data_IF_904819622867
#
_entry.id   IF_904819622867
#
_cell.length_a   1.000
_cell.length_b   1.000
_cell.length_c   1.000
_cell.angle_alpha   90.00
_cell.angle_beta   90.00
_cell.angle_gamma   90.00
#
_symmetry.space_group_name_H-M   'P 1'
#
loop_
_entity.id
_entity.type
_entity.pdbx_description
1 polymer ?
#
# COMPACT_ATOMS: atom_id res chain seq x y z
N UNK A 1 -27.52 -4.75 -23.78
CA UNK A 1 -26.67 -4.08 -23.24
C UNK A 1 -26.73 -4.62 -21.16
N UNK A 2 -26.04 -4.66 -20.93
CA UNK A 2 -25.92 -5.19 -19.41
C UNK A 2 -26.05 -3.60 -18.62
N UNK A 3 -26.70 -3.61 -17.62
CA UNK A 3 -27.13 -2.57 -16.79
C UNK A 3 -26.05 -2.71 -15.81
N UNK A 4 -25.01 -1.95 -15.49
CA UNK A 4 -24.03 -1.73 -14.24
C UNK A 4 -24.58 -2.12 -13.18
N UNK A 5 -24.33 -2.78 -11.96
CA UNK A 5 -24.88 -3.06 -11.45
C UNK A 5 -24.74 -1.89 -10.11
N UNK A 6 -23.70 -0.41 -10.56
CA UNK A 6 -23.58 0.38 -10.36
C UNK A 6 -24.29 1.77 -10.24
N UNK A 7 -24.91 2.67 -9.06
CA UNK A 7 -25.02 3.95 -9.79
C UNK A 7 -24.40 4.76 -10.38
N UNK A 8 -23.29 4.54 -11.34
CA UNK A 8 -22.25 5.42 -11.97
C UNK A 8 -22.61 5.57 -13.37
N UNK A 9 -23.08 6.94 -13.82
CA UNK A 9 -22.86 7.23 -15.39
C UNK A 9 -21.57 6.66 -15.67
N UNK A 10 -21.61 6.75 -17.17
CA UNK A 10 -20.38 6.23 -17.87
C UNK A 10 -19.37 7.19 -18.06
N UNK A 11 -19.40 8.00 -17.66
CA UNK A 11 -18.52 9.27 -17.57
C UNK A 11 -17.76 8.67 -16.03
N UNK A 12 -18.49 8.92 -15.01
CA UNK A 12 -17.84 8.13 -14.14
C UNK A 12 -16.91 7.10 -13.96
N UNK A 13 -17.93 5.69 -14.38
CA UNK A 13 -16.63 4.46 -14.88
C UNK A 13 -15.40 4.72 -15.88
N UNK A 14 -15.39 5.93 -16.61
CA UNK A 14 -14.23 6.46 -17.50
C UNK A 14 -13.34 7.08 -16.42
N UNK A 15 -14.06 7.58 -15.95
CA UNK A 15 -12.74 8.64 -14.76
C UNK A 15 -12.21 7.34 -13.72
N UNK A 16 -13.08 6.95 -13.09
CA UNK A 16 -12.84 5.60 -11.91
C UNK A 16 -11.15 4.74 -13.12
N UNK A 17 -11.52 4.49 -14.66
CA UNK A 17 -10.53 3.93 -14.79
C UNK A 17 -9.38 4.65 -14.94
N UNK A 18 -9.30 6.15 -15.37
CA UNK A 18 -8.80 6.89 -15.74
C UNK A 18 -7.78 6.96 -14.05
N UNK A 19 -8.23 6.48 -13.15
CA UNK A 19 -7.67 6.62 -11.62
C UNK A 19 -6.67 5.43 -11.28
N UNK A 20 -7.13 4.36 -11.71
CA UNK A 20 -6.90 3.32 -11.63
C UNK A 20 -5.84 2.93 -12.40
N UNK A 21 -5.68 3.57 -13.74
CA UNK A 21 -4.29 3.58 -14.52
C UNK A 21 -3.35 4.68 -13.63
N UNK A 22 -3.31 5.68 -13.17
CA UNK A 22 -2.98 6.40 -12.88
C UNK A 22 -2.23 5.94 -11.14
N UNK A 23 -2.70 5.37 -10.78
CA UNK A 23 -2.44 4.31 -9.38
C UNK A 23 -1.61 3.20 -10.17
N UNK A 24 -1.06 3.00 -11.12
CA UNK A 24 -0.15 1.80 -11.47
C UNK A 24 -1.03 0.38 -11.75
N UNK A 25 -2.39 0.72 -12.35
CA UNK A 25 -3.53 -0.19 -11.53
C UNK A 25 -3.09 -1.24 -10.61
N UNK A 26 -3.15 -0.94 -9.47
CA UNK A 26 -2.38 -1.31 -8.20
C UNK A 26 -3.78 -1.35 -7.40
N UNK A 27 -5.00 -0.10 -8.09
CA UNK A 27 -6.47 -0.89 -7.67
C UNK A 27 -7.02 -1.24 -8.83
N UNK A 28 -7.96 -1.68 -8.26
CA UNK A 28 -9.27 -1.80 -9.78
C UNK A 28 -10.67 -0.79 -9.41
N UNK A 29 -11.58 -0.95 -10.50
CA UNK A 29 -12.56 -0.31 -10.41
C UNK A 29 -13.24 -0.42 -9.14
N UNK A 30 -13.55 -1.49 -8.23
CA UNK A 30 -14.26 -1.79 -7.24
C UNK A 30 -13.76 -1.55 -6.03
N UNK A 31 -12.60 -1.51 -6.07
CA UNK A 31 -11.56 -0.53 -4.67
C UNK A 31 -11.83 0.71 -4.24
N UNK A 32 -11.94 1.19 -5.78
CA UNK A 32 -12.37 2.46 -6.08
C UNK A 32 -13.59 2.72 -5.42
N UNK A 33 -14.85 1.66 -5.91
CA UNK A 33 -16.42 1.96 -5.54
C UNK A 33 -16.09 2.02 -4.21
N UNK A 34 -15.72 0.87 -3.35
CA UNK A 34 -15.44 0.44 -2.67
C UNK A 34 -15.34 1.46 -1.42
N UNK A 35 -14.23 2.27 -1.48
CA UNK A 35 -14.19 2.82 -1.10
C UNK A 35 -14.64 4.43 -0.93
N UNK A 36 -15.19 4.43 -2.19
CA UNK A 36 -16.36 5.60 -2.28
C UNK A 36 -17.67 5.53 -1.57
N UNK A 37 -17.87 4.39 -0.84
CA UNK A 37 -18.95 4.13 0.12
C UNK A 37 -18.73 4.54 1.19
N UNK A 38 -17.21 4.96 1.63
CA UNK A 38 -17.27 5.14 2.85
C UNK A 38 -17.99 6.65 3.13
N UNK A 39 -18.59 7.66 1.75
CA UNK A 39 -19.01 8.91 1.62
C UNK A 39 -20.35 8.91 1.36
N UNK A 40 -20.75 9.86 1.66
CA UNK A 40 -22.34 10.24 0.84
C UNK A 40 -22.24 10.48 -0.22
N UNK A 41 -23.30 10.18 -1.23
CA UNK A 41 -23.06 10.34 -2.77
C UNK A 41 -22.98 11.63 -2.97
N UNK A 42 -23.58 12.25 -2.74
CA UNK A 42 -23.14 13.82 -2.96
C UNK A 42 -21.79 14.26 -2.74
N UNK A 43 -21.21 13.46 -1.93
CA UNK A 43 -19.69 14.00 -2.20
C UNK A 43 -18.88 13.16 -2.90
N UNK A 44 -19.48 12.25 -3.48
CA UNK A 44 -18.40 11.58 -4.81
C UNK A 44 -17.29 11.82 -5.19
N UNK A 45 -17.80 13.20 -5.78
CA UNK A 45 -17.25 14.01 -6.20
C UNK A 45 -16.04 14.87 -6.19
N UNK A 46 -16.01 14.96 -4.71
CA UNK A 46 -15.31 15.42 -4.08
C UNK A 46 -13.99 14.30 -3.79
N UNK A 47 -14.35 13.15 -3.37
CA UNK A 47 -12.96 11.94 -3.33
C UNK A 47 -13.02 11.77 -4.21
N UNK A 48 -13.42 11.44 -5.32
CA UNK A 48 -13.22 11.26 -6.83
C UNK A 48 -11.58 12.55 -7.11
N UNK A 49 -11.63 13.42 -6.97
CA UNK A 49 -10.73 14.91 -7.08
C UNK A 49 -9.55 14.44 -6.10
N UNK A 50 -10.13 14.12 -5.16
CA UNK A 50 -8.74 13.44 -3.62
C UNK A 50 -7.71 12.23 -4.87
N UNK A 51 -8.74 11.61 -4.65
CA UNK A 51 -7.85 9.85 -5.89
C UNK A 51 -7.32 10.34 -7.04
N UNK A 52 -7.84 10.98 -7.62
CA UNK A 52 -7.14 11.94 -8.72
C UNK A 52 -5.73 12.71 -8.78
N UNK A 53 -5.34 12.97 -7.71
CA UNK A 53 -4.47 13.81 -7.01
C UNK A 53 -3.17 12.75 -6.22
N UNK A 54 -3.47 11.44 -5.77
CA UNK A 54 -2.92 11.14 -5.76
C UNK A 54 -1.61 10.35 -6.10
N UNK A 55 -0.38 10.90 -5.31
CA UNK A 55 0.86 9.99 -6.33
C UNK A 55 1.27 8.70 -6.22
N UNK A 56 1.24 7.64 -6.85
CA UNK A 56 1.80 6.49 -6.44
C UNK A 56 3.16 6.06 -7.28
N UNK A 57 3.97 5.48 -6.03
CA UNK A 57 4.90 4.96 -6.87
C UNK A 57 5.07 3.60 -6.74
N UNK A 58 5.46 3.12 -7.83
CA UNK A 58 5.68 1.45 -8.12
C UNK A 58 7.07 1.34 -7.82
N UNK A 59 7.12 -0.19 -7.52
CA UNK A 59 8.59 -0.57 -7.09
C UNK A 59 9.49 0.01 -8.38
N UNK A 60 9.01 0.37 -9.86
CA UNK A 60 10.59 0.16 -10.35
C UNK A 60 10.44 1.98 -10.13
N UNK A 61 9.79 2.56 -10.34
CA UNK A 61 9.77 4.20 -10.14
C UNK A 61 10.49 4.40 -9.00
N UNK A 62 10.67 3.63 -7.90
CA UNK A 62 11.18 3.54 -6.36
C UNK A 62 12.73 3.65 -6.80
N UNK A 63 13.20 2.02 -7.31
CA UNK A 63 14.61 1.94 -8.17
C UNK A 63 15.01 3.03 -8.96
N UNK A 64 14.20 3.54 -10.28
CA UNK A 64 14.50 4.64 -11.09
C UNK A 64 14.99 5.68 -9.93
N UNK A 65 14.12 6.55 -8.90
CA UNK A 65 14.52 7.84 -8.57
C UNK A 65 15.67 7.33 -7.46
N UNK A 66 16.02 6.41 -7.10
CA UNK A 66 17.11 6.34 -6.16
C UNK A 66 18.44 6.11 -6.99
N UNK A 67 17.93 5.38 -8.36
CA UNK A 67 19.60 5.31 -9.03
C UNK A 67 19.77 6.43 -9.48
N UNK A 68 18.96 7.39 -9.82
CA UNK A 68 18.93 9.01 -10.41
C UNK A 68 19.76 9.65 -8.86
N UNK A 69 18.83 9.72 -8.26
CA UNK A 69 19.39 10.83 -7.13
C UNK A 69 21.25 10.39 -6.49
N UNK A 70 21.11 8.58 -6.31
CA UNK A 70 22.55 8.24 -5.74
C UNK A 70 23.41 8.89 -6.44
N UNK A 71 23.47 8.71 -8.19
CA UNK A 71 24.35 8.91 -8.75
C UNK A 71 24.46 10.66 -9.28
N UNK A 72 23.37 11.48 -9.14
CA UNK A 72 23.92 13.31 -8.63
C UNK A 72 24.95 13.24 -7.72
N UNK A 73 24.38 12.25 -6.69
CA UNK A 73 25.30 12.54 -4.96
C UNK A 73 27.03 12.13 -5.47
N UNK A 74 26.68 11.07 -6.32
CA UNK A 74 28.38 10.25 -7.09
C UNK A 74 28.76 11.57 -7.76
N UNK A 75 27.97 12.24 -9.20
CA UNK A 75 29.09 13.02 -9.59
C UNK A 75 28.91 13.79 -8.91
N UNK A 76 28.88 14.78 -8.29
CA UNK A 76 28.89 15.99 -7.27
C UNK A 76 29.77 15.46 -6.00
N UNK A 77 30.48 14.04 -5.31
CA UNK A 77 31.40 13.93 -4.54
C UNK A 77 32.24 12.60 -5.02
N UNK A 78 32.96 13.23 -6.14
CA UNK A 78 33.36 12.28 -6.78
C UNK A 78 34.75 11.71 -5.53
N UNK A 79 34.83 10.12 -6.02
CA UNK A 79 35.54 9.54 -4.87
C UNK A 79 35.59 9.55 -3.35
N UNK A 80 35.11 10.96 -2.98
CA UNK A 80 34.67 10.52 -1.41
C UNK A 80 33.78 9.38 -1.28
N UNK A 81 34.34 8.94 0.25
CA UNK A 81 33.80 7.40 0.51
C UNK A 81 32.29 7.85 1.50
N UNK A 82 31.30 7.29 1.14
CA UNK A 82 29.75 7.52 1.78
C UNK A 82 29.30 6.85 2.87
N UNK A 83 29.09 7.03 3.59
CA UNK A 83 28.63 6.06 4.83
C UNK A 83 27.09 6.11 4.62
N UNK A 84 26.31 5.53 4.31
CA UNK A 84 25.26 4.57 4.22
C UNK A 84 24.41 4.11 5.31
N UNK A 85 23.05 4.40 5.88
CA UNK A 85 22.31 4.48 6.74
C UNK A 85 21.29 4.93 6.51
N UNK A 86 20.38 4.04 7.45
CA UNK A 86 18.89 4.40 7.81
C UNK A 86 18.45 5.78 8.50
N UNK A 87 17.28 6.22 8.25
CA UNK A 87 16.77 7.18 9.59
C UNK A 87 15.79 6.50 9.84
N UNK A 88 16.50 6.05 11.32
CA UNK A 88 15.69 4.95 12.36
C UNK A 88 16.64 3.96 12.14
N UNK A 89 15.41 2.49 13.31
CA UNK A 89 16.39 1.43 13.90
C UNK A 89 16.05 1.08 13.04
N UNK A 90 16.96 -0.48 13.32
CA UNK A 90 16.77 -1.20 11.98
C UNK A 90 15.45 -1.96 12.14
N UNK A 91 14.90 -2.57 11.07
CA UNK A 91 13.71 -3.31 11.00
C UNK A 91 12.23 -3.21 10.65
N UNK A 92 12.61 -1.53 10.31
CA UNK A 92 11.24 -1.09 9.91
C UNK A 92 11.39 -0.76 8.43
N UNK A 93 10.55 0.28 7.70
CA UNK A 93 10.56 0.32 6.11
C UNK A 93 12.07 0.62 5.47
N UNK A 94 13.25 0.93 6.27
CA UNK A 94 14.42 1.05 6.04
C UNK A 94 15.25 -0.25 5.30
N UNK A 95 14.12 -1.49 5.87
CA UNK A 95 15.54 -2.58 4.95
C UNK A 95 15.13 -3.04 3.94
N UNK A 96 14.08 -2.67 3.19
CA UNK A 96 13.48 -3.20 1.91
C UNK A 96 14.18 -1.36 1.20
N UNK A 97 14.35 -0.34 1.11
CA UNK A 97 15.58 0.66 0.59
C UNK A 97 16.56 0.22 0.14
N UNK A 98 17.34 -0.41 1.55
CA UNK A 98 18.62 -1.09 1.56
C UNK A 98 18.82 -1.98 0.34
N UNK A 99 18.14 -2.71 0.34
CA UNK A 99 17.60 -3.97 -0.58
C UNK A 99 17.54 -3.13 -2.28
N UNK A 100 16.36 -2.18 -2.28
CA UNK A 100 16.49 -1.58 -3.45
C UNK A 100 17.58 -0.59 -3.99
N UNK A 101 18.43 0.28 -3.18
CA UNK A 101 19.80 0.90 -3.22
C UNK A 101 20.59 0.02 -3.79
N UNK A 102 21.19 -0.88 -3.01
CA UNK A 102 22.09 -2.39 -3.47
C UNK A 102 21.60 -2.41 -4.89
N UNK A 103 21.05 -2.52 -5.47
CA UNK A 103 20.39 -3.46 -6.89
C UNK A 103 20.43 -2.29 -7.94
N UNK A 104 20.53 -0.98 -7.39
CA UNK A 104 20.71 -0.26 -8.38
C UNK A 104 22.05 -0.28 -9.14
N UNK A 105 22.30 -0.09 -10.67
CA UNK A 105 23.24 -0.10 -11.57
C UNK A 105 24.69 0.92 -10.32
N UNK A 106 23.98 2.29 -10.54
CA UNK A 106 24.89 3.30 -9.85
C UNK A 106 25.64 3.00 -8.20
N UNK A 107 24.88 1.88 -7.24
CA UNK A 107 25.49 1.62 -6.27
C UNK A 107 26.89 0.49 -6.71
N UNK A 108 26.43 -0.69 -7.75
CA UNK A 108 26.99 -1.64 -7.86
C UNK A 108 28.41 -1.31 -8.45
N UNK A 109 28.78 -0.10 -9.25
CA UNK A 109 29.61 0.32 -10.28
C UNK A 109 30.22 1.33 -8.97
N UNK A 110 29.96 1.86 -8.15
CA UNK A 110 30.66 2.36 -7.14
C UNK A 110 30.59 2.32 -5.60
N UNK A 111 30.80 0.35 -5.81
CA UNK A 111 30.25 -0.15 -4.50
C UNK A 111 31.42 0.19 -3.42
N UNK A 112 32.92 0.22 -4.14
CA UNK A 112 34.27 0.85 -3.14
C UNK A 112 33.70 1.90 -2.39
N UNK A 113 33.32 3.50 -3.07
CA UNK A 113 33.19 4.27 -1.90
C UNK A 113 32.04 4.23 -1.15
N UNK A 114 30.89 3.01 -1.54
CA UNK A 114 29.84 3.18 -0.44
C UNK A 114 30.14 2.12 0.70
N UNK A 115 30.10 2.85 2.01
CA UNK A 115 30.26 1.88 3.31
C UNK A 115 28.89 2.06 4.20
N UNK A 116 28.60 1.38 3.78
CA UNK A 116 27.50 0.83 4.90
C UNK A 116 27.10 0.77 6.19
N UNK A 117 26.46 0.96 6.94
CA UNK A 117 26.70 1.16 8.45
C UNK A 117 25.51 0.08 8.86
N UNK A 118 26.03 -1.17 9.29
CA UNK A 118 24.92 -1.86 10.20
C UNK A 118 24.72 -1.40 11.63
N UNK A 119 25.67 -0.64 12.11
CA UNK A 119 25.07 0.21 13.43
C UNK A 119 25.65 1.40 13.26
N UNK A 120 24.48 2.65 14.00
CA UNK A 120 25.20 3.90 13.87
C UNK A 120 26.32 4.09 15.17
N UNK A 121 26.49 2.87 15.81
CA UNK A 121 26.99 3.09 17.21
C UNK A 121 28.91 2.57 16.49
N UNK A 122 29.20 2.33 15.91
CA UNK A 122 30.17 2.38 15.01
C UNK A 122 31.24 3.28 14.13
N UNK A 123 30.57 4.83 13.76
CA UNK A 123 30.80 5.53 13.01
C UNK A 123 31.70 6.35 13.83
N UNK A 124 32.26 6.10 15.26
CA UNK A 124 32.90 6.79 15.87
C UNK A 124 34.51 6.61 15.32
N UNK A 125 34.52 5.34 15.30
CA UNK A 125 35.91 4.62 14.57
C UNK A 125 36.42 5.09 13.19
N UNK A 126 35.33 5.27 12.44
CA UNK A 126 35.32 5.52 10.86
C UNK A 126 35.14 6.94 9.72
N UNK A 127 34.68 7.89 11.11
CA UNK A 127 34.08 8.60 10.27
C UNK A 127 35.65 10.37 10.29
N UNK A 128 36.10 10.52 8.85
CA UNK A 128 36.66 11.99 8.74
C UNK A 128 36.51 12.78 8.66
N UNK A 129 36.57 13.75 8.63
CA UNK A 129 36.89 15.25 8.21
C UNK A 129 36.65 15.41 6.92
N UNK A 130 35.74 15.78 6.24
CA UNK A 130 34.96 15.43 4.61
C UNK A 130 34.26 14.27 4.62
N UNK A 131 34.13 13.28 5.31
CA UNK A 131 33.50 12.01 4.99
C UNK A 131 31.88 12.59 4.81
N UNK A 132 31.13 11.62 3.66
CA UNK A 132 29.83 12.08 3.83
C UNK A 132 29.06 10.75 4.42
N UNK A 133 27.96 11.29 5.44
CA UNK A 133 27.13 10.71 6.26
C UNK A 133 25.55 11.06 5.05
N UNK A 134 25.33 10.07 4.58
CA UNK A 134 24.23 9.38 3.30
C UNK A 134 22.87 8.75 4.45
N UNK A 135 21.67 9.45 4.62
CA UNK A 135 21.09 8.94 5.84
C UNK A 135 19.27 8.82 5.00
N UNK A 136 19.05 7.12 4.75
CA UNK A 136 18.09 7.09 3.80
C UNK A 136 16.87 6.93 4.38
N UNK A 137 15.69 7.36 3.37
CA UNK A 137 14.11 7.37 3.94
C UNK A 137 13.47 7.26 2.82
N UNK A 138 11.91 6.45 2.95
CA UNK A 138 11.01 6.58 1.49
C UNK A 138 10.76 8.09 1.31
N UNK A 139 10.10 8.46 2.33
CA UNK A 139 9.45 10.06 2.48
C UNK A 139 10.17 10.84 3.33
N UNK A 140 10.42 12.02 3.43
CA UNK A 140 10.75 13.11 4.28
C UNK A 140 9.19 14.04 4.22
N UNK A 141 8.41 13.52 6.02
CA UNK A 141 7.12 14.16 5.73
C UNK A 141 7.40 15.38 6.81
N UNK A 142 7.42 15.64 7.70
CA UNK A 142 7.50 16.68 8.76
C UNK A 142 8.50 17.20 8.79
N UNK A 143 10.08 15.90 8.91
CA UNK A 143 11.39 16.06 9.16
C UNK A 143 11.23 16.08 10.39
N UNK A 144 10.21 15.49 11.79
CA UNK A 144 10.69 15.34 12.43
C UNK A 144 11.37 14.56 13.14
N UNK A 145 11.37 13.12 12.37
CA UNK A 145 12.13 11.92 12.19
C UNK A 145 13.48 12.11 12.20
N UNK A 146 14.02 12.63 11.10
CA UNK A 146 14.97 13.37 10.50
C UNK A 146 16.10 13.83 11.39
N UNK A 147 15.18 14.76 12.02
CA UNK A 147 15.64 15.98 13.27
C UNK A 147 16.27 15.10 14.11
N UNK A 148 15.02 14.13 15.04
CA UNK A 148 15.25 13.62 16.04
C UNK A 148 16.24 12.64 16.03
N UNK A 149 16.29 11.65 14.83
CA UNK A 149 17.64 10.79 14.45
C UNK A 149 18.64 11.31 15.00
N UNK A 150 19.03 12.69 13.82
CA UNK A 150 20.02 13.79 14.05
C UNK A 150 20.97 14.01 15.47
N UNK A 151 19.31 14.86 15.75
CA UNK A 151 19.81 14.90 17.26
C UNK A 151 20.09 13.87 18.72
N UNK A 152 19.72 13.17 18.29
CA UNK A 152 19.55 12.19 19.40
C UNK A 152 20.84 10.68 19.18
N UNK A 153 21.13 10.83 17.79
CA UNK A 153 22.01 9.33 17.37
C UNK A 153 23.04 10.05 16.69
N UNK A 154 23.14 11.20 15.56
CA UNK A 154 23.92 11.01 14.77
C UNK A 154 24.89 11.82 15.66
N UNK A 155 24.72 13.53 16.36
CA UNK A 155 25.25 14.32 17.07
C UNK A 155 25.98 13.88 18.14
N UNK A 156 25.08 13.11 19.03
CA UNK A 156 25.65 12.03 20.02
C UNK A 156 26.84 11.12 20.05
N UNK A 157 27.19 10.74 18.88
CA UNK A 157 28.48 10.78 18.27
C UNK A 157 29.25 10.82 18.21
N UNK A 158 29.32 12.04 17.48
CA UNK A 158 29.94 13.00 17.23
C UNK A 158 30.36 13.86 18.36
N UNK A 159 29.79 14.36 19.22
CA UNK A 159 30.35 14.52 20.32
C UNK A 159 31.07 13.95 21.23
N UNK A 160 31.17 12.52 21.15
CA UNK A 160 32.40 11.59 21.96
C UNK A 160 32.90 11.54 20.70
N UNK A 161 33.37 11.89 19.57
CA UNK A 161 34.89 11.94 18.70
C UNK A 161 35.36 13.14 18.54
N UNK A 162 36.18 14.07 19.89
CA UNK A 162 36.67 15.50 20.02
C UNK A 162 37.31 15.89 18.18
N UNK A 163 37.67 15.01 17.07
CA UNK A 163 38.24 14.86 16.02
C UNK A 163 37.32 15.42 14.42
N UNK A 164 35.68 14.82 15.38
CA UNK A 164 34.90 15.28 13.76
C UNK A 164 33.91 16.59 13.96
N UNK A 165 34.46 17.52 13.47
CA UNK A 165 33.49 18.65 14.43
C UNK A 165 32.57 18.95 12.65
N UNK A 166 32.78 18.68 11.69
CA UNK A 166 31.80 18.87 10.94
C UNK A 166 31.53 18.13 9.49
N UNK A 167 30.41 17.12 9.85
CA UNK A 167 30.30 15.88 8.81
C UNK A 167 29.40 16.67 7.84
N UNK A 168 29.43 16.24 6.60
CA UNK A 168 28.17 16.60 5.33
C UNK A 168 27.52 15.28 5.70
N UNK A 169 25.96 15.82 6.15
CA UNK A 169 24.93 14.99 6.01
C UNK A 169 24.09 14.85 4.51
N UNK A 170 24.11 14.28 3.86
CA UNK A 170 22.66 14.10 2.51
C UNK A 170 21.51 13.29 2.97
N UNK A 171 20.29 13.86 3.03
CA UNK A 171 19.16 13.38 3.35
C UNK A 171 19.01 12.38 1.47
N UNK A 172 18.75 11.15 1.34
CA UNK A 172 18.48 10.57 0.35
C UNK A 172 17.08 10.13 -0.03
N UNK A 173 15.77 10.61 -0.02
CA UNK A 173 14.85 10.25 -0.06
C UNK A 173 13.43 10.39 -2.00
N UNK A 174 12.93 9.51 -1.62
CA UNK A 174 12.25 9.46 -3.24
C UNK A 174 11.37 10.80 -3.39
N UNK A 175 10.92 11.45 -1.96
CA UNK A 175 9.60 12.36 -1.81
C UNK A 175 9.72 12.74 -0.72
N UNK A 176 10.31 14.29 -0.31
CA UNK A 176 9.83 14.68 0.71
C UNK A 176 8.66 16.03 0.46
N UNK A 177 8.13 16.70 2.05
CA UNK A 177 7.68 17.65 2.06
C UNK A 177 8.35 19.01 1.79
N UNK A 178 7.87 19.55 0.62
CA UNK A 178 8.72 21.25 0.55
C UNK A 178 9.25 22.43 2.10
N UNK A 179 7.80 21.82 3.02
CA UNK A 179 7.94 22.34 4.25
C UNK A 179 8.91 21.91 5.74
N UNK A 180 9.24 20.55 5.14
CA UNK A 180 10.48 19.82 5.59
C UNK A 180 11.50 20.43 6.19
N UNK A 181 12.09 21.03 5.06
CA UNK A 181 13.41 21.76 5.31
C UNK A 181 13.14 22.92 6.07
N UNK A 182 12.69 23.69 6.27
CA UNK A 182 12.36 24.65 7.47
C UNK A 182 12.38 24.25 9.44
N UNK A 183 12.44 23.16 9.12
CA UNK A 183 12.44 22.33 10.19
C UNK A 183 14.37 21.52 10.33
N UNK A 184 14.21 21.28 9.35
CA UNK A 184 15.49 20.26 9.12
C UNK A 184 16.91 21.38 9.63
N UNK A 185 16.45 22.39 8.91
CA UNK A 185 17.52 23.87 8.79
C UNK A 185 17.98 24.60 9.97
N UNK A 186 17.25 24.37 10.80
CA UNK A 186 17.32 24.65 12.42
C UNK A 186 18.10 23.78 12.98
N UNK A 187 18.33 22.63 13.04
CA UNK A 187 18.41 21.63 13.58
C UNK A 187 19.82 21.41 12.74
N UNK A 188 20.34 21.11 12.01
CA UNK A 188 20.94 20.41 10.87
C UNK A 188 21.93 21.44 9.94
N UNK A 189 22.77 22.28 10.19
CA UNK A 189 23.20 23.58 10.05
C UNK A 189 24.14 23.16 8.14
N UNK A 190 24.55 21.56 8.19
CA UNK A 190 25.40 21.51 6.69
C UNK A 190 24.91 20.33 6.39
N UNK A 191 23.33 20.67 5.45
CA UNK A 191 23.08 18.99 5.07
C UNK A 191 22.60 19.70 3.79
N UNK A 192 22.71 18.62 2.89
CA UNK A 192 21.77 18.41 1.46
C UNK A 192 20.40 17.35 1.51
N UNK A 193 19.57 17.16 0.69
CA UNK A 193 18.48 16.58 0.42
C UNK A 193 18.06 16.20 -1.03
N UNK A 194 18.45 15.23 -1.62
CA UNK A 194 18.14 14.56 -2.66
C UNK A 194 16.97 13.62 -2.69
N UNK A 195 16.22 14.17 -3.75
CA UNK A 195 14.59 13.57 -3.29
C UNK A 195 13.83 14.39 -4.44
N UNK A 196 12.05 13.94 -4.71
CA UNK A 196 11.30 15.10 -5.00
C UNK A 196 10.77 15.93 -4.63
N UNK A 197 10.68 17.16 -4.58
CA UNK A 197 10.05 18.11 -3.69
C UNK A 197 8.20 17.94 -3.59
N UNK A 198 7.77 18.19 -2.81
CA UNK A 198 6.16 18.42 -2.30
C UNK A 198 5.54 18.90 -1.83
N UNK A 199 4.28 19.68 -2.63
CA UNK A 199 3.77 20.62 -1.56
C UNK A 199 2.46 20.09 -0.77
N UNK A 200 2.02 20.74 0.23
CA UNK A 200 1.04 20.34 0.93
C UNK A 200 -0.60 20.61 0.02
N UNK A 201 -1.08 19.33 -0.30
CA UNK A 201 -2.45 19.36 -0.77
C UNK A 201 -3.12 21.01 -0.71
N UNK A 202 -3.32 21.29 0.11
CA UNK A 202 -4.21 22.43 0.47
C UNK A 202 -3.11 23.88 0.64
N UNK A 203 -2.12 23.82 0.11
CA UNK A 203 -1.84 25.06 0.35
C UNK A 203 -2.20 26.32 -0.24
N UNK A 204 -2.23 27.63 0.74
CA UNK A 204 -3.17 28.69 -0.09
C UNK A 204 -2.62 29.28 -1.69
N UNK A 205 -1.72 29.18 -2.13
CA UNK A 205 -0.91 29.20 -3.44
C UNK A 205 -0.24 27.73 -4.03
N UNK A 206 -0.55 27.58 -5.51
CA UNK A 206 -0.43 26.18 -5.96
C UNK A 206 -1.04 25.03 -5.57
N UNK A 207 -1.68 25.14 -5.08
CA UNK A 207 -2.50 24.05 -4.17
C UNK A 207 -3.13 23.39 -5.83
N UNK A 208 -2.75 21.96 -5.61
CA UNK A 208 -3.43 20.83 -6.78
C UNK A 208 -4.80 20.91 -6.72
N UNK A 209 -5.46 21.51 -5.83
CA UNK A 209 -6.43 21.65 -6.30
C UNK A 209 -7.36 23.33 -6.81
N UNK A 210 -6.18 23.96 -6.93
CA UNK A 210 -6.31 25.12 -8.19
C UNK A 210 -7.06 26.09 -7.13
N UNK A 211 -8.16 26.83 -7.57
CA UNK A 211 -8.27 28.12 -6.88
C UNK A 211 -9.22 27.92 -5.27
N UNK A 212 -9.52 28.76 -4.44
CA UNK A 212 -9.36 28.80 -3.34
C UNK A 212 -10.60 28.34 -2.62
N UNK A 213 -11.89 28.69 -3.68
CA UNK A 213 -13.23 27.73 -3.08
C UNK A 213 -13.24 26.30 -3.14
N UNK A 214 -12.57 25.96 -4.24
CA UNK A 214 -12.81 24.32 -4.63
C UNK A 214 -11.85 23.73 -3.41
N UNK A 215 -10.45 24.40 -3.21
CA UNK A 215 -9.47 24.04 -2.22
C UNK A 215 -10.39 24.02 -1.06
N UNK A 216 -10.77 25.18 -0.10
CA UNK A 216 -11.15 24.92 0.74
C UNK A 216 -12.22 23.68 0.91
N UNK A 217 -13.51 23.85 0.05
CA UNK A 217 -14.72 22.52 -0.10
C UNK A 217 -13.63 21.32 0.03
N UNK A 218 -13.00 20.80 -0.59
CA UNK A 218 -12.00 18.93 -0.16
C UNK A 218 -11.41 19.46 0.88
N UNK A 219 -11.12 20.42 1.35
CA UNK A 219 -9.89 20.69 2.90
C UNK A 219 -11.26 19.98 3.40
N UNK A 220 -12.33 20.64 4.10
CA UNK A 220 -13.46 20.15 4.62
C UNK A 220 -14.09 19.07 4.86
N UNK A 221 -13.95 18.62 3.43
CA UNK A 221 -14.16 17.38 3.11
C UNK A 221 -13.41 15.77 3.94
N UNK A 222 -12.09 16.24 3.52
CA UNK A 222 -10.71 15.54 4.05
C UNK A 222 -10.92 16.02 5.41
N UNK A 223 -11.57 16.82 6.53
CA UNK A 223 -11.36 16.67 7.70
C UNK A 223 -12.37 16.25 8.17
N UNK A 224 -13.67 16.84 7.90
CA UNK A 224 -14.83 15.67 7.74
C UNK A 224 -15.10 14.51 8.13
N UNK A 225 -13.95 13.47 6.81
CA UNK A 225 -13.66 12.58 6.90
C UNK A 225 -12.61 11.58 8.03
N UNK A 226 -11.90 12.36 7.43
CA UNK A 226 -10.31 12.39 8.38
C UNK A 226 -10.08 12.57 10.08
N UNK A 227 -11.22 13.36 10.84
CA UNK A 227 -10.99 13.52 12.19
C UNK A 227 -10.84 12.06 13.13
N UNK A 228 -11.62 11.27 12.89
CA UNK A 228 -11.90 10.47 13.45
C UNK A 228 -10.93 9.09 13.23
N UNK A 229 -10.00 9.26 12.22
CA UNK A 229 -9.37 7.84 11.21
C UNK A 229 -7.85 7.70 11.79
N UNK A 230 -7.39 9.31 11.84
CA UNK A 230 -5.92 8.92 12.65
C UNK A 230 -5.49 9.58 14.00
N UNK A 231 -5.06 9.46 15.13
CA UNK A 231 -4.75 9.98 16.18
C UNK A 231 -3.60 9.49 16.38
N UNK A 232 -3.02 10.46 17.39
CA UNK A 232 -1.94 9.82 18.03
C UNK A 232 -1.73 10.14 19.81
N UNK A 233 -1.48 9.55 19.87
CA UNK A 233 -1.40 9.73 22.06
C UNK A 233 0.24 9.91 22.75
N UNK A 234 0.40 11.40 22.90
CA UNK A 234 1.64 11.56 23.22
C UNK A 234 1.75 10.70 24.72
N UNK A 235 3.12 9.91 24.84
CA UNK A 235 3.46 9.06 25.63
C UNK A 235 3.68 10.09 27.14
N UNK A 236 3.86 10.90 27.22
CA UNK A 236 4.33 11.98 28.36
C UNK A 236 3.12 12.73 28.92
N UNK A 237 2.29 13.41 27.91
CA UNK A 237 1.36 13.76 28.49
C UNK A 237 0.11 13.39 27.94
N UNK A 238 -0.35 12.18 27.58
CA UNK A 238 -1.40 11.59 27.60
C UNK A 238 -2.33 12.25 27.03
N UNK A 239 -2.11 12.99 26.23
CA UNK A 239 -2.74 14.31 25.39
C UNK A 239 -3.32 13.15 23.98
N UNK A 240 -4.19 12.80 23.17
CA UNK A 240 -4.40 12.48 22.41
C UNK A 240 -4.71 13.65 21.03
N UNK A 241 -3.61 13.46 20.05
CA UNK A 241 -4.16 14.34 18.91
C UNK A 241 -4.59 13.92 17.81
N UNK A 242 -5.63 14.49 17.28
CA UNK A 242 -5.86 13.93 16.03
C UNK A 242 -5.64 14.86 14.79
N UNK A 243 -5.10 14.13 13.73
CA UNK A 243 -4.40 14.22 12.57
C UNK A 243 -5.51 13.73 11.18
N UNK A 244 -6.51 14.74 10.90
CA UNK A 244 -7.35 14.43 9.79
C UNK A 244 -6.65 14.65 8.55
N UNK A 245 -5.69 15.58 8.49
CA UNK A 245 -4.66 15.78 7.06
C UNK A 245 -3.83 15.18 6.93
N UNK A 246 -3.30 14.22 8.24
CA UNK A 246 -1.81 13.31 7.86
C UNK A 246 -1.29 13.77 8.81
N UNK A 247 -0.46 12.99 9.44
CA UNK A 247 0.98 13.10 10.51
C UNK A 247 1.57 14.32 10.38
N UNK A 248 1.50 15.75 11.47
CA UNK A 248 1.53 17.00 11.32
C UNK A 248 1.19 18.14 10.88
N UNK A 249 0.26 17.66 10.29
CA UNK A 249 -0.85 18.45 9.19
C UNK A 249 0.00 18.14 8.13
N UNK A 250 0.74 17.66 7.70
CA UNK A 250 1.74 17.44 6.19
C UNK A 250 0.78 17.51 4.93
N UNK A 251 -0.38 16.70 4.99
CA UNK A 251 -1.31 17.16 3.76
C UNK A 251 -0.49 16.27 2.63
N UNK A 252 -0.11 15.15 2.70
CA UNK A 252 0.28 14.60 1.42
C UNK A 252 -0.58 13.73 0.78
N UNK A 253 -0.22 13.25 -0.47
CA UNK A 253 -0.88 12.63 -1.43
C UNK A 253 -0.12 11.26 -1.87
N UNK A 254 0.70 11.35 -1.43
CA UNK A 254 2.34 10.21 -1.91
C UNK A 254 1.60 9.17 -1.57
N UNK A 255 1.73 7.76 -2.12
CA UNK A 255 1.53 6.27 -1.55
C UNK A 255 2.60 5.72 -2.68
N UNK A 256 3.29 4.85 -1.54
CA UNK A 256 4.28 3.83 -2.68
C UNK A 256 3.71 2.17 -2.39
N UNK A 257 3.85 1.64 -3.22
CA UNK A 257 3.73 0.22 -3.28
C UNK A 257 3.83 -0.54 -2.15
N UNK A 258 4.65 -0.79 -1.58
CA UNK A 258 4.71 -1.09 0.11
C UNK A 258 4.00 -0.42 0.90
N UNK A 259 4.00 0.36 1.04
CA UNK A 259 2.99 1.05 1.97
C UNK A 259 2.46 3.13 1.68
N UNK A 260 1.48 2.88 2.24
CA UNK A 260 0.72 4.88 2.49
C UNK A 260 1.58 5.22 3.59
N UNK A 261 2.36 6.65 3.58
CA UNK A 261 2.60 6.74 4.06
C UNK A 261 1.44 7.91 5.46
N UNK A 262 1.82 7.75 7.03
CA UNK A 262 0.93 8.38 7.74
C UNK A 262 0.92 10.06 7.43
N UNK A 263 1.99 10.88 6.66
CA UNK A 263 1.91 11.90 6.29
C UNK A 263 0.65 12.07 5.21
N UNK A 264 0.20 11.34 4.77
CA UNK A 264 -0.56 11.21 3.72
C UNK A 264 -2.19 11.18 3.98
N UNK A 265 -2.80 11.56 3.38
CA UNK A 265 -4.49 11.45 3.97
C UNK A 265 -5.22 10.61 4.70
N UNK A 266 -5.38 10.79 5.98
CA UNK A 266 -5.82 9.26 6.88
C UNK A 266 -7.33 8.30 5.82
N UNK A 267 -8.34 8.84 5.19
CA UNK A 267 -8.86 8.77 4.20
C UNK A 267 -8.66 7.60 3.09
N UNK A 268 -7.46 7.89 2.78
CA UNK A 268 -7.03 7.23 1.68
C UNK A 268 -6.03 5.81 2.59
N UNK A 269 -5.95 5.26 3.47
CA UNK A 269 -5.37 4.25 4.27
C UNK A 269 -5.67 3.87 5.64
N UNK A 270 -6.63 5.13 6.11
CA UNK A 270 -6.81 4.23 7.82
C UNK A 270 -7.91 3.29 7.89
N UNK A 271 -7.64 2.20 8.51
CA UNK A 271 -8.91 1.67 8.64
C UNK A 271 -9.37 1.25 10.09
N UNK A 272 -9.37 2.56 10.60
CA UNK A 272 -9.96 2.50 11.56
C UNK A 272 -11.68 2.79 11.44
N UNK A 273 -12.45 2.61 12.76
CA UNK A 273 -14.07 2.84 12.67
C UNK A 273 -14.83 2.12 11.56
N UNK A 274 -14.08 0.75 11.03
CA UNK A 274 -14.78 0.15 9.60
C UNK A 274 -14.42 0.58 8.08
N UNK A 275 -13.39 1.82 8.28
CA UNK A 275 -13.34 2.72 7.18
C UNK A 275 -12.97 1.69 6.03
N UNK A 276 -13.23 1.66 4.81
CA UNK A 276 -12.75 0.49 4.10
C UNK A 276 -11.70 1.71 3.10
N UNK A 277 -9.86 1.71 3.54
CA UNK A 277 -9.15 2.49 2.88
C UNK A 277 -8.94 1.78 1.15
N UNK A 278 -8.26 3.09 0.41
CA UNK A 278 -7.83 2.90 -0.96
C UNK A 278 -6.31 2.00 -0.81
N UNK A 279 -5.56 2.20 0.07
CA UNK A 279 -4.14 1.88 0.53
C UNK A 279 -3.98 1.72 1.73
N UNK A 280 -4.22 0.19 2.28
CA UNK A 280 -4.70 -0.25 3.80
C UNK A 280 -3.03 0.02 4.65
N UNK A 281 -2.82 0.74 5.32
CA UNK A 281 -1.73 0.89 6.37
C UNK A 281 -1.63 -0.51 6.87
N UNK A 282 -2.03 -0.78 7.51
CA UNK A 282 -2.22 -2.00 8.75
C UNK A 282 -2.23 -3.93 8.04
N UNK A 283 -1.54 -3.99 8.62
CA UNK A 283 -1.17 -5.32 7.91
C UNK A 283 -1.98 -6.43 8.64
N UNK A 284 -2.43 -6.09 9.88
CA UNK A 284 -3.86 -7.28 10.15
C UNK A 284 -5.02 -7.01 9.11
N UNK A 285 -5.14 -5.89 8.55
CA UNK A 285 -6.49 -5.81 7.79
C UNK A 285 -5.65 -6.40 6.17
N UNK A 286 -4.37 -6.29 5.78
CA UNK A 286 -4.21 -7.17 4.47
C UNK A 286 -4.01 -8.65 4.33
N UNK A 287 -3.85 -8.75 6.02
CA UNK A 287 -4.03 -10.53 6.33
C UNK A 287 -5.63 -10.89 6.56
N UNK A 288 -6.57 -9.94 6.94
CA UNK A 288 -7.90 -10.29 7.20
C UNK A 288 -8.42 -10.03 5.73
N UNK A 289 -7.63 -9.11 4.50
CA UNK A 289 -8.64 -9.40 3.78
C UNK A 289 -8.36 -10.94 2.99
N UNK A 290 -7.14 -11.01 2.90
CA UNK A 290 -6.48 -12.57 2.38
C UNK A 290 -6.90 -13.56 2.87
N UNK A 291 -7.33 -13.37 4.21
CA UNK A 291 -7.97 -14.84 4.77
C UNK A 291 -9.82 -14.72 4.35
N UNK A 292 -10.85 -13.44 4.50
CA UNK A 292 -11.50 -13.48 3.62
C UNK A 292 -11.83 -14.10 1.99
N UNK A 293 -10.87 -13.34 1.40
CA UNK A 293 -10.51 -14.40 0.10
C UNK A 293 -10.65 -15.65 -0.05
N UNK A 294 -9.75 -16.33 1.13
CA UNK A 294 -9.73 -17.24 1.16
C UNK A 294 -10.63 -18.55 1.61
N UNK A 295 -11.33 -17.78 2.89
CA UNK A 295 -12.98 -18.64 3.13
C UNK A 295 -13.61 -18.38 2.08
N UNK A 296 -13.80 -17.08 1.56
CA UNK A 296 -14.48 -16.82 0.29
C UNK A 296 -14.61 -17.85 -0.95
N UNK A 297 -13.26 -18.15 -1.46
CA UNK A 297 -12.91 -19.21 -2.03
C UNK A 297 -12.67 -20.80 -1.96
N UNK A 298 -13.09 -21.12 -0.41
CA UNK A 298 -13.51 -22.42 0.01
C UNK A 298 -15.06 -22.70 0.07
N UNK A 299 -16.16 -21.56 0.11
CA UNK A 299 -17.54 -21.49 -0.41
C UNK A 299 -17.59 -22.11 -1.30
N UNK A 300 -17.20 -20.98 -2.47
CA UNK A 300 -16.70 -21.28 -3.90
C UNK A 300 -16.46 -22.70 -4.55
N UNK A 301 -15.38 -23.27 -3.77
CA UNK A 301 -15.13 -24.98 -3.90
C UNK A 301 -15.67 -25.56 -3.63
N UNK A 302 -16.81 -25.94 -2.29
CA UNK A 302 -17.89 -26.79 -1.62
C UNK A 302 -18.79 -26.39 -2.81
N UNK A 303 -19.11 -25.32 -3.52
CA UNK A 303 -19.99 -25.13 -4.03
C UNK A 303 -20.01 -25.95 -5.89
N UNK A 304 -18.60 -25.40 -6.12
CA UNK A 304 -18.13 -25.92 -7.35
C UNK A 304 -18.16 -27.29 -7.78
N UNK A 305 -17.71 -27.95 -5.75
CA UNK A 305 -18.07 -29.60 -5.53
C UNK A 305 -19.17 -30.32 -5.62
N UNK A 306 -19.88 -30.04 -5.45
CA UNK A 306 -21.27 -29.77 -5.16
C UNK A 306 -22.14 -30.41 -6.84
N UNK A 307 -21.70 -29.14 -7.91
CA UNK A 307 -22.13 -29.20 -8.62
C UNK A 307 -21.54 -30.06 -10.01
N UNK A 308 -20.42 -30.87 -9.32
CA UNK A 308 -19.91 -32.44 -10.54
C UNK A 308 -18.81 -31.17 -11.17
N UNK A 309 -18.36 -29.60 -10.88
CA UNK A 309 -17.50 -28.76 -11.91
C UNK A 309 -16.18 -29.07 -11.49
N UNK A 310 -15.73 -29.76 -10.09
CA UNK A 310 -14.29 -30.11 -9.85
C UNK A 310 -14.60 -31.07 -8.93
N UNK A 311 -13.25 -32.32 -9.32
CA UNK A 311 -13.79 -33.88 -8.96
C UNK A 311 -12.88 -33.53 -7.72
N UNK A 312 -12.91 -35.06 -7.19
CA UNK A 312 -12.57 -35.30 -5.86
C UNK A 312 -11.16 -35.77 -6.13
N UNK A 313 -9.96 -35.05 -5.17
CA UNK A 313 -9.02 -36.05 -5.18
C UNK A 313 -8.94 -35.98 -3.54
N UNK A 314 -8.20 -37.15 -3.10
CA UNK A 314 -8.16 -38.13 -2.20
C UNK A 314 -7.49 -36.84 -0.82
N UNK A 315 -6.92 -36.61 -1.05
CA UNK A 315 -6.29 -35.09 -0.08
C UNK A 315 -6.69 -34.25 0.10
N UNK A 316 -7.90 -33.81 1.10
CA UNK A 316 -8.58 -33.14 1.23
C UNK A 316 -8.92 -32.79 2.64
N UNK A 317 -7.77 -31.93 3.23
CA UNK A 317 -8.25 -30.89 4.34
C UNK A 317 -9.00 -29.56 4.18
N UNK A 318 -9.85 -29.24 4.73
CA UNK A 318 -10.86 -28.11 4.11
C UNK A 318 -9.93 -26.65 4.46
N UNK A 319 -8.69 -26.38 4.55
CA UNK A 319 -8.20 -25.55 3.94
C UNK A 319 -6.39 -25.12 3.47
N UNK A 320 -6.38 -26.95 2.40
CA UNK A 320 -4.94 -26.50 1.88
C UNK A 320 -5.03 -25.85 0.54
N UNK A 321 -4.50 -24.76 0.62
CA UNK A 321 -3.87 -24.11 -0.89
C UNK A 321 -2.75 -25.30 -1.88
N UNK A 322 -2.94 -26.28 -1.21
CA UNK A 322 -1.83 -27.10 -2.12
C UNK A 322 -2.72 -27.53 -2.96
N UNK A 323 -4.28 -28.10 -3.22
CA UNK A 323 -4.99 -28.47 -4.60
C UNK A 323 -4.86 -27.96 -5.11
N UNK A 324 -4.93 -27.97 -6.79
CA UNK A 324 -4.75 -27.48 -7.50
C UNK A 324 -6.06 -26.78 -8.43
N UNK A 325 -7.32 -27.55 -8.28
CA UNK A 325 -8.34 -27.12 -8.83
C UNK A 325 -9.19 -26.40 -7.86
N UNK A 326 -8.13 -25.84 -6.46
CA UNK A 326 -8.76 -24.71 -5.77
C UNK A 326 -7.99 -23.77 -6.17
N UNK A 327 -7.02 -23.61 -6.53
CA UNK A 327 -6.05 -22.80 -7.11
C UNK A 327 -6.38 -22.25 -8.78
N UNK A 328 -7.13 -23.10 -9.19
CA UNK A 328 -7.82 -23.22 -10.41
C UNK A 328 -8.95 -21.98 -10.63
N UNK A 329 -10.22 -22.48 -9.42
CA UNK A 329 -10.91 -21.75 -9.21
C UNK A 329 -10.66 -20.22 -8.66
N UNK A 330 -9.24 -19.88 -8.17
CA UNK A 330 -9.11 -18.90 -7.45
C UNK A 330 -8.14 -17.99 -8.79
N UNK A 331 -7.84 -18.62 -9.20
CA UNK A 331 -7.42 -17.62 -10.47
C UNK A 331 -8.17 -17.39 -11.28
N UNK A 332 -9.61 -18.25 -11.46
CA UNK A 332 -10.78 -17.90 -12.86
C UNK A 332 -11.21 -17.00 -12.10
N UNK A 333 -11.76 -17.04 -10.80
CA UNK A 333 -12.34 -15.72 -10.30
C UNK A 333 -11.62 -14.47 -10.57
N UNK A 334 -10.26 -14.25 -10.06
CA UNK A 334 -9.33 -12.95 -10.63
C UNK A 334 -9.30 -12.81 -12.15
N UNK A 335 -9.26 -13.88 -13.11
CA UNK A 335 -9.02 -13.41 -13.83
C UNK A 335 -10.80 -12.59 -14.81
N UNK A 336 -11.55 -13.45 -14.08
CA UNK A 336 -12.84 -12.88 -14.32
C UNK A 336 -13.07 -11.57 -13.77
N UNK A 337 -12.17 -11.17 -12.73
CA UNK A 337 -11.93 -9.94 -12.29
C UNK A 337 -11.08 -8.89 -13.04
N UNK A 338 -10.57 -9.41 -14.57
CA UNK A 338 -9.43 -8.43 -15.10
C UNK A 338 -8.32 -8.62 -14.69
N UNK A 339 -8.02 -9.08 -13.63
CA UNK A 339 -6.75 -9.35 -12.97
C UNK A 339 -5.76 -9.65 -13.96
N UNK A 340 -4.61 -8.77 -14.11
CA UNK A 340 -3.10 -9.55 -14.33
C UNK A 340 -2.48 -10.55 -13.79
N UNK A 341 -1.12 -10.78 -14.11
CA UNK A 341 -1.00 -12.58 -13.98
C UNK A 341 -0.05 -11.56 -12.55
N UNK A 342 0.59 -10.58 -12.54
CA UNK A 342 0.94 -10.50 -11.38
C UNK A 342 0.88 -9.69 -10.28
N UNK A 343 -0.93 -9.25 -10.47
CA UNK A 343 -1.48 -9.19 -9.65
C UNK A 343 -2.00 -10.39 -8.92
N UNK A 344 -2.45 -11.31 -9.72
CA UNK A 344 -2.95 -12.67 -9.22
C UNK A 344 -2.08 -13.21 -8.13
N UNK A 345 -0.63 -13.30 -9.02
CA UNK A 345 0.54 -14.10 -8.52
C UNK A 345 0.82 -12.98 -6.83
N UNK A 346 0.79 -11.41 -6.40
CA UNK A 346 0.58 -10.72 -5.00
C UNK A 346 -0.89 -11.57 -4.43
N UNK A 347 -1.68 -11.49 -4.96
CA UNK A 347 -3.12 -11.52 -4.27
C UNK A 347 -3.18 -13.03 -3.86
N UNK A 348 -2.32 -14.00 -4.33
CA UNK A 348 -2.26 -15.61 -4.53
C UNK A 348 -0.75 -16.14 -3.27
N UNK A 349 -0.14 -14.92 -3.21
CA UNK A 349 1.16 -15.50 -2.54
C UNK A 349 1.86 -16.80 -3.54
N UNK A 350 1.54 -15.97 -4.59
CA UNK A 350 2.41 -17.34 -5.32
C UNK A 350 3.57 -16.69 -6.80
N UNK A 351 4.26 -17.86 -7.25
CA UNK A 351 5.27 -16.89 -7.88
C UNK A 351 4.97 -17.14 -9.22
N UNK A 352 5.34 -16.64 -10.24
CA UNK A 352 4.64 -17.03 -11.80
C UNK A 352 4.87 -18.16 -12.54
N UNK A 353 6.06 -18.76 -12.36
CA UNK A 353 6.17 -19.89 -12.47
C UNK A 353 5.05 -20.85 -11.83
N UNK A 354 4.40 -21.04 -10.89
CA UNK A 354 3.17 -21.66 -9.88
C UNK A 354 2.13 -20.96 -10.76
N UNK A 355 1.79 -19.69 -10.99
CA UNK A 355 0.66 -19.45 -11.82
C UNK A 355 0.49 -20.37 -13.09
N UNK A 356 2.11 -20.19 -13.87
CA UNK A 356 2.06 -21.33 -15.45
C UNK A 356 1.52 -22.42 -14.83
N UNK A 357 1.85 -23.31 -14.05
CA UNK A 357 1.71 -24.73 -13.60
C UNK A 357 0.23 -24.60 -13.55
N UNK A 358 -0.36 -23.43 -12.88
CA UNK A 358 -2.14 -23.68 -12.45
C UNK A 358 -2.55 -23.36 -13.85
N UNK A 359 -2.06 -22.48 -14.93
CA UNK A 359 -2.98 -22.26 -16.28
C UNK A 359 -2.96 -23.23 -16.84
N UNK A 360 -1.45 -24.17 -17.08
CA UNK A 360 -1.38 -25.45 -17.98
C UNK A 360 -2.64 -26.13 -17.94
N UNK A 361 -2.62 -26.59 -16.17
CA UNK A 361 -3.82 -27.43 -15.54
C UNK A 361 -5.13 -27.05 -15.78
N UNK A 362 -5.43 -25.56 -15.41
CA UNK A 362 -6.45 -25.06 -16.07
C UNK A 362 -6.57 -25.07 -17.69
N UNK A 363 -6.01 -25.17 -18.31
CA UNK A 363 -6.06 -25.54 -19.72
C UNK A 363 -6.88 -26.96 -20.12
N UNK A 364 -6.02 -27.57 -19.67
CA UNK A 364 -6.60 -29.26 -19.81
C UNK A 364 -7.79 -29.39 -19.44
N UNK A 365 -8.66 -28.58 -17.82
CA UNK A 365 -9.58 -28.76 -17.68
C UNK A 365 -10.35 -28.17 -18.44
N UNK A 366 -9.95 -27.16 -19.39
CA UNK A 366 -10.80 -26.21 -20.61
C UNK A 366 -11.31 -24.92 -19.51
N UNK A 367 -10.93 -24.44 -18.52
CA UNK A 367 -11.19 -23.29 -18.19
C UNK A 367 -10.51 -22.11 -18.44
N UNK A 368 -9.23 -22.17 -19.08
CA UNK A 368 -8.74 -21.18 -19.67
C UNK A 368 -8.72 -21.34 -21.23
N UNK A 369 -8.04 -20.30 -22.07
CA UNK A 369 -8.24 -20.35 -23.07
C UNK A 369 -6.29 -20.60 -23.31
N UNK A 370 -5.79 -20.93 -24.44
CA UNK A 370 -4.60 -20.67 -24.90
C UNK A 370 -3.79 -19.18 -24.34
N UNK A 371 -4.36 -18.07 -24.17
CA UNK A 371 -3.84 -17.02 -24.18
C UNK A 371 -4.09 -16.57 -22.97
N UNK A 372 -3.98 -17.51 -21.74
CA UNK A 372 -4.50 -17.66 -20.77
C UNK A 372 -5.82 -16.91 -19.94
N UNK A 373 -6.77 -16.39 -20.95
CA UNK A 373 -8.02 -15.74 -20.93
C UNK A 373 -8.98 -17.42 -20.54
N UNK A 374 -10.09 -16.44 -19.53
CA UNK A 374 -11.06 -17.69 -19.24
C UNK A 374 -11.63 -17.53 -20.52
N UNK A 375 -11.74 -19.40 -20.95
CA UNK A 375 -12.60 -19.71 -21.69
C UNK A 375 -14.44 -19.48 -21.62
N UNK A 376 -15.04 -19.97 -22.38
CA UNK A 376 -16.24 -20.40 -22.56
C UNK A 376 -16.94 -20.81 -21.34
N UNK A 377 -16.31 -22.32 -21.20
CA UNK A 377 -16.47 -23.38 -20.50
C UNK A 377 -16.26 -22.70 -19.25
N UNK A 378 -15.35 -22.06 -18.80
CA UNK A 378 -14.73 -21.67 -17.85
C UNK A 378 -15.38 -20.58 -17.30
N UNK A 379 -16.14 -19.33 -17.90
CA UNK A 379 -17.25 -18.50 -17.94
C UNK A 379 -18.54 -19.42 -17.21
N UNK A 380 -19.18 -20.35 -18.01
CA UNK A 380 -19.87 -20.93 -17.74
C UNK A 380 -20.22 -21.93 -16.28
N UNK A 381 -18.90 -22.60 -16.25
CA UNK A 381 -18.61 -22.89 -15.06
C UNK A 381 -19.05 -21.79 -13.52
N UNK A 382 -18.39 -20.60 -14.04
CA UNK A 382 -18.33 -20.08 -12.91
C UNK A 382 -20.00 -19.44 -12.67
N UNK A 383 -20.46 -19.13 -13.91
CA UNK A 383 -22.32 -18.53 -13.79
C UNK A 383 -22.76 -19.35 -12.99
N UNK A 384 -22.54 -20.48 -13.05
CA UNK A 384 -23.37 -22.21 -12.19
C UNK A 384 -23.21 -21.69 -10.68
N UNK A 385 -21.51 -21.65 -10.66
CA UNK A 385 -21.24 -21.98 -9.71
C UNK A 385 -21.76 -20.42 -8.49
N UNK A 386 -21.59 -18.83 -9.18
CA UNK A 386 -22.36 -18.17 -8.60
C UNK A 386 -23.99 -18.00 -8.49
N UNK A 387 -24.60 -18.58 -9.29
CA UNK A 387 -26.14 -18.50 -9.43
C UNK A 387 -26.86 -19.92 -7.88
N UNK A 388 -25.63 -20.83 -8.02
CA UNK A 388 -25.84 -21.70 -7.19
C UNK A 388 -25.68 -21.03 -5.83
N UNK A 389 -24.55 -20.27 -5.06
CA UNK A 389 -24.34 -19.38 -4.34
C UNK A 389 -25.10 -18.41 -4.14
N UNK A 390 -25.87 -17.71 -4.84
CA UNK A 390 -27.14 -16.87 -5.13
C UNK A 390 -28.28 -17.22 -4.33
N UNK A 391 -28.69 -18.41 -4.77
CA UNK A 391 -29.72 -19.48 -3.96
C UNK A 391 -29.62 -19.56 -2.47
N UNK A 392 -28.33 -20.05 -2.42
CA UNK A 392 -28.04 -20.65 -0.91
C UNK A 392 -27.83 -19.46 -0.13
N UNK A 393 -27.90 -18.32 -0.41
CA UNK A 393 -28.02 -16.80 0.46
C UNK A 393 -29.50 -16.63 0.54
N UNK A 394 -30.13 -16.74 -0.47
CA UNK A 394 -31.66 -16.39 -0.49
C UNK A 394 -32.11 -17.15 0.60
N UNK A 395 -31.88 -18.53 0.42
CA UNK A 395 -32.63 -19.45 1.21
C UNK A 395 -32.04 -19.12 3.03
N UNK A 396 -30.85 -18.97 3.18
CA UNK A 396 -30.55 -18.41 4.39
C UNK A 396 -31.74 -17.60 5.16
N UNK A 397 -31.29 -16.24 4.20
CA UNK A 397 -32.24 -15.16 4.43
C UNK A 397 -33.76 -15.22 4.71
N UNK A 398 -34.23 -16.08 4.19
CA UNK A 398 -36.00 -16.41 3.83
C UNK A 398 -35.85 -17.87 5.28
N UNK A 399 -34.90 -18.02 5.69
CA UNK A 399 -34.92 -18.80 7.01
C UNK A 399 -34.75 -18.42 8.22
N UNK A 400 -33.86 -17.45 8.32
CA UNK A 400 -33.95 -16.22 9.17
C UNK A 400 -35.19 -15.88 9.28
N UNK A 401 -35.76 -15.30 8.05
CA UNK A 401 -36.84 -14.07 8.40
C UNK A 401 -38.36 -15.03 8.46
N UNK A 402 -37.93 -16.59 8.73
CA UNK A 402 -39.45 -17.39 8.66
C UNK A 402 -39.75 -17.70 10.39
N UNK A 403 -38.80 -16.99 10.99
CA UNK A 403 -38.54 -17.40 12.53
C UNK A 403 -38.71 -19.01 12.86
N UNK A 404 -36.86 -19.09 13.57
CA UNK A 404 -36.73 -20.25 13.83
C UNK A 404 -37.10 -20.42 15.42
N UNK A 405 -38.47 -21.47 14.79
CA UNK A 405 -39.17 -21.88 16.19
C UNK A 405 -38.54 -23.06 16.97
N UNK A 406 -37.81 -22.22 18.24
CA UNK A 406 -37.00 -23.35 18.82
C UNK A 406 -38.11 -24.03 19.96
N UNK A 407 -38.66 -25.22 19.98
CA UNK A 407 -39.27 -25.28 20.77
C UNK A 407 -38.75 -25.28 22.10
N UNK A 408 -39.39 -24.77 23.20
CA UNK A 408 -39.12 -24.10 24.74
C UNK A 408 -39.24 -25.22 25.79
N UNK A 409 -39.15 -26.68 25.10
CA UNK A 409 -39.09 -27.70 26.33
C UNK A 409 -38.49 -29.20 25.74
N UNK A 410 -37.10 -29.08 25.94
CA UNK A 410 -36.41 -30.83 25.68
C UNK A 410 -36.47 -30.77 27.26
N UNK A 411 -37.57 -31.83 27.89
CA UNK A 411 -37.34 -32.50 28.78
C UNK A 411 -38.19 -33.05 28.66
N UNK A 412 -37.11 -34.93 28.06
CA UNK A 412 -37.76 -36.43 28.30
C UNK A 412 -36.85 -36.68 28.97
N UNK A 413 -37.16 -35.93 30.93
CA UNK A 413 -36.68 -37.90 31.84
C UNK A 413 -37.91 -38.18 32.15
N UNK A 414 -37.82 -39.44 31.54
CA UNK A 414 -38.70 -40.36 32.25
C UNK A 414 -37.71 -41.97 32.21
#
# INVERSE_FOLDING_TARGET
>A
MAKSFFPFSSSEIERINNICVKLGNSKQQLDIINWLANFEKHEWEEALKVSEKIKYFSHEEIISELNDFLEKILIKYPEKIIYLSFLGEFGKSGSHLMYYIKKTPCFKLNEKYIKILDSLKTLRSKLREDDILLLIDDIIGTGESTVTFYNYVVKQQLRKNRSVININVILLCIAYMSDSIKLIAKNIKKFEIYGTPYQKAFVSSNSVFGYRRKRILIKKFCIKYGESLFSIEDKVTRVTSNYPLGYGNSQSLIVFEHSAPNNTLPIIWSTKNSWIPLFPRSTEFKISKFKEFRNNNVIWFNIAKELGIIRETEDFESSNFKNINFKILAVLRLKIKKMNDMLICQNLNITLNALEEIYKEGKLLGYFDDNNKVSKKGMQNYNLVLSKRQQNKTKIVSLENKGLYIPEKFFNRS
#
